data_IF_124323691983
#
_entry.id   IF_124323691983
#
_cell.length_a   1.000
_cell.length_b   1.000
_cell.length_c   1.000
_cell.angle_alpha   90.00
_cell.angle_beta   90.00
_cell.angle_gamma   90.00
#
_symmetry.space_group_name_H-M   'P 1'
#
loop_
_entity.id
_entity.type
_entity.pdbx_description
1 polymer ?
#
# COMPACT_ATOMS: atom_id res chain seq x y z
N UNK A 1 -14.17 22.08 -2.01
CA UNK A 1 -12.77 22.57 -1.98
C UNK A 1 -12.01 21.73 -2.38
N UNK A 2 -10.79 22.52 -2.27
CA UNK A 2 -9.54 22.11 -2.72
C UNK A 2 -8.74 21.47 -1.89
N UNK A 3 -8.32 20.17 -2.62
CA UNK A 3 -7.49 19.05 -2.42
C UNK A 3 -5.82 18.71 -2.70
N UNK A 4 -5.15 18.80 -1.92
CA UNK A 4 -4.00 18.27 -1.95
C UNK A 4 -3.85 16.85 -1.62
N UNK A 5 -3.14 16.14 -2.78
CA UNK A 5 -2.40 14.47 -2.55
C UNK A 5 -1.22 14.56 -2.53
N UNK A 6 0.01 14.11 -1.35
CA UNK A 6 0.90 13.93 -0.97
C UNK A 6 1.51 12.65 -1.83
N UNK A 7 2.40 12.63 -3.55
CA UNK A 7 2.71 11.34 -3.48
C UNK A 7 2.53 11.37 -5.18
N UNK A 8 2.82 10.12 -5.92
CA UNK A 8 2.92 10.12 -7.32
C UNK A 8 3.01 8.38 -7.96
N UNK A 9 2.16 7.72 -7.03
CA UNK A 9 2.08 6.26 -7.57
C UNK A 9 0.61 6.13 -7.71
N UNK A 10 0.59 4.81 -8.68
CA UNK A 10 -0.47 4.43 -8.91
C UNK A 10 -1.96 4.61 -7.70
N UNK A 11 -1.49 4.37 -6.49
CA UNK A 11 -2.38 4.41 -5.63
C UNK A 11 -2.84 6.18 -5.22
N UNK A 12 -1.65 6.91 -5.56
CA UNK A 12 -2.41 8.46 -5.98
C UNK A 12 -3.16 9.01 -7.10
N UNK A 13 -2.72 8.64 -7.53
CA UNK A 13 -3.66 8.14 -9.07
C UNK A 13 -4.98 7.74 -9.14
N UNK A 14 -5.51 6.28 -8.63
CA UNK A 14 -6.67 5.89 -7.97
C UNK A 14 -7.20 7.33 -6.91
N UNK A 15 -6.33 7.37 -5.66
CA UNK A 15 -7.40 8.07 -5.42
C UNK A 15 -7.88 9.64 -5.67
N UNK A 16 -6.55 10.17 -6.18
CA UNK A 16 -7.23 11.46 -7.17
C UNK A 16 -8.35 11.26 -8.15
N UNK A 17 -8.65 10.24 -8.67
CA UNK A 17 -9.35 9.68 -9.91
C UNK A 17 -11.00 9.53 -9.27
N UNK A 18 -10.92 9.12 -7.64
CA UNK A 18 -12.00 8.18 -6.84
C UNK A 18 -12.55 10.03 -6.32
N UNK A 19 -11.97 10.79 -5.70
CA UNK A 19 -12.03 11.96 -5.17
C UNK A 19 -12.80 13.04 -5.97
N UNK A 20 -12.10 12.98 -7.00
CA UNK A 20 -12.74 13.91 -7.74
C UNK A 20 -14.19 13.51 -8.21
N UNK A 21 -14.86 11.88 -8.97
CA UNK A 21 -16.06 11.63 -8.43
C UNK A 21 -16.86 12.46 -7.33
N UNK A 22 -16.30 13.07 -6.37
CA UNK A 22 -17.37 13.58 -5.49
C UNK A 22 -17.60 14.75 -5.54
N UNK A 23 -18.78 15.31 -5.78
CA UNK A 23 -19.25 16.93 -5.93
C UNK A 23 -18.50 17.75 -4.69
N UNK A 24 -18.48 17.46 -3.59
CA UNK A 24 -17.80 18.15 -2.75
C UNK A 24 -16.33 18.64 -2.92
N UNK A 25 -15.53 17.71 -4.02
CA UNK A 25 -14.50 18.20 -4.65
C UNK A 25 -14.10 19.01 -5.60
N UNK A 26 -13.91 20.76 -5.87
CA UNK A 26 -13.76 21.40 -6.85
C UNK A 26 -12.21 21.01 -7.50
N UNK A 27 -11.15 21.04 -7.19
CA UNK A 27 -9.76 20.59 -7.14
C UNK A 27 -9.19 20.18 -6.38
N UNK A 28 -8.23 19.08 -7.42
CA UNK A 28 -7.26 18.23 -6.87
C UNK A 28 -6.14 18.79 -7.68
N UNK A 29 -5.04 18.90 -6.12
CA UNK A 29 -3.53 19.08 -6.52
C UNK A 29 -2.69 17.71 -5.96
N UNK A 30 -1.65 17.54 -6.89
CA UNK A 30 -1.16 16.26 -6.45
C UNK A 30 0.72 16.70 -5.93
N UNK A 31 1.00 16.15 -5.72
CA UNK A 31 2.39 16.47 -5.70
C UNK A 31 3.50 15.08 -5.59
N UNK A 32 4.85 14.88 -6.11
CA UNK A 32 4.52 15.68 -7.73
C UNK A 32 3.77 15.23 -8.63
N UNK A 33 3.09 13.78 -8.39
CA UNK A 33 2.11 13.37 -9.34
C UNK A 33 3.12 12.43 -10.43
N UNK A 34 2.17 12.22 -11.07
CA UNK A 34 3.22 11.36 -12.69
C UNK A 34 2.05 12.22 -13.71
N UNK A 35 2.64 11.40 -15.43
CA UNK A 35 1.48 11.62 -16.48
C UNK A 35 0.54 11.46 -16.31
N UNK A 36 0.05 10.53 -15.95
CA UNK A 36 -1.60 10.32 -15.79
C UNK A 36 -1.91 10.94 -15.08
N UNK A 37 -1.66 11.18 -13.51
CA UNK A 37 -2.58 12.46 -12.84
C UNK A 37 -2.28 13.68 -13.35
N UNK A 38 -1.35 14.29 -14.05
CA UNK A 38 -1.35 15.07 -14.90
C UNK A 38 -2.41 15.68 -16.27
N UNK A 39 -3.06 14.57 -16.62
CA UNK A 39 -3.90 14.31 -17.56
C UNK A 39 -5.51 14.69 -16.60
N UNK A 40 -5.30 14.82 -15.54
CA UNK A 40 -6.72 14.43 -14.52
C UNK A 40 -7.02 15.80 -13.47
N UNK A 41 -5.86 16.07 -12.87
CA UNK A 41 -5.77 17.09 -11.52
C UNK A 41 -4.30 18.02 -12.30
N UNK A 42 -4.27 18.95 -11.18
CA UNK A 42 -3.11 19.74 -11.31
C UNK A 42 -1.86 19.04 -10.56
N UNK A 43 -0.65 18.78 -10.83
CA UNK A 43 0.34 18.46 -10.30
C UNK A 43 1.19 19.75 -10.40
N UNK A 44 1.77 19.92 -8.83
CA UNK A 44 2.85 20.85 -8.45
C UNK A 44 4.25 20.39 -7.64
N UNK A 45 4.90 20.71 -7.57
CA UNK A 45 6.62 20.45 -7.75
C UNK A 45 6.73 20.81 -6.09
N UNK A 46 6.77 20.06 -4.76
CA UNK A 46 7.53 20.05 -3.74
C UNK A 46 7.98 19.16 -3.04
N UNK A 47 9.00 19.32 -2.53
CA UNK A 47 9.15 18.04 -1.56
C UNK A 47 8.36 18.26 -0.67
N UNK A 48 7.62 16.62 -0.54
CA UNK A 48 6.55 16.18 0.01
C UNK A 48 7.13 15.76 1.43
N UNK A 49 8.34 15.91 1.86
CA UNK A 49 9.11 15.49 3.08
C UNK A 49 9.91 16.55 3.77
N UNK A 50 9.00 17.87 3.46
CA UNK A 50 9.42 19.45 4.00
C UNK A 50 8.11 20.21 4.00
N UNK A 51 7.64 19.51 5.75
CA UNK A 51 6.30 19.78 5.58
C UNK A 51 6.32 21.73 5.45
N UNK A 52 7.43 22.60 5.74
CA UNK A 52 6.79 23.90 5.55
C UNK A 52 6.86 24.12 3.83
N UNK A 53 7.42 22.99 3.14
CA UNK A 53 7.12 23.36 1.57
C UNK A 53 5.45 23.05 1.68
N UNK A 54 5.21 22.19 2.08
CA UNK A 54 3.93 21.72 1.91
C UNK A 54 2.94 22.64 2.89
N UNK A 55 3.24 23.20 3.99
CA UNK A 55 2.78 24.39 4.35
C UNK A 55 2.26 25.40 3.36
N UNK A 56 3.49 26.03 3.08
CA UNK A 56 3.28 27.01 1.86
C UNK A 56 2.51 26.33 0.58
N UNK A 57 2.48 25.34 -0.18
CA UNK A 57 1.45 25.08 -1.26
C UNK A 57 -0.02 24.94 -0.34
N UNK A 58 -0.30 24.83 0.92
CA UNK A 58 -1.54 24.95 1.39
C UNK A 58 -1.94 26.00 1.45
N UNK A 59 -1.19 27.14 1.41
CA UNK A 59 -1.41 28.48 1.33
C UNK A 59 -2.09 28.96 0.19
N UNK A 60 -0.62 28.50 -0.84
CA UNK A 60 -0.81 29.24 -2.28
C UNK A 60 -1.73 29.08 -2.78
N UNK A 61 -2.53 27.65 -2.70
CA UNK A 61 -3.56 27.01 -3.52
C UNK A 61 -5.00 27.03 -2.53
N UNK A 62 -4.80 27.10 -1.28
CA UNK A 62 -5.90 27.18 -0.62
C UNK A 62 -6.21 25.96 -0.65
N UNK A 63 -5.57 25.67 -0.14
CA UNK A 63 -6.11 23.94 0.30
C UNK A 63 -7.10 23.64 1.38
N UNK A 64 -7.74 23.42 1.53
CA UNK A 64 -8.81 22.97 2.56
C UNK A 64 -8.51 21.22 2.90
N UNK A 65 -7.87 20.53 2.14
CA UNK A 65 -7.80 19.20 3.05
C UNK A 65 -6.30 18.53 2.25
N UNK A 66 -5.79 17.83 2.80
CA UNK A 66 -4.38 16.94 2.66
C UNK A 66 -4.40 15.66 3.06
N UNK A 67 -4.28 14.69 1.67
CA UNK A 67 -4.45 13.63 1.93
C UNK A 67 -2.83 12.82 1.87
N UNK A 68 -2.06 12.75 2.49
CA UNK A 68 -0.93 11.90 2.60
C UNK A 68 -0.94 10.31 2.07
N UNK A 69 -0.35 10.12 1.17
CA UNK A 69 -0.05 8.62 0.26
C UNK A 69 0.66 8.04 0.90
N UNK A 70 2.43 8.37 0.64
CA UNK A 70 3.08 7.26 1.01
C UNK A 70 3.34 7.24 2.46
N UNK A 71 4.61 6.23 2.93
CA UNK A 71 4.49 6.65 4.60
C UNK A 71 6.05 7.52 4.79
N UNK A 72 6.49 7.58 4.02
CA UNK A 72 7.81 8.39 3.53
C UNK A 72 7.77 10.03 4.41
N UNK A 73 6.19 10.75 3.82
CA UNK A 73 6.14 11.66 4.56
C UNK A 73 5.79 11.82 5.97
N UNK A 74 4.67 10.86 6.24
CA UNK A 74 4.19 10.38 7.64
C UNK A 74 5.58 10.15 8.84
N UNK A 75 6.32 9.45 8.14
CA UNK A 75 7.70 9.33 8.96
C UNK A 75 8.24 9.75 9.32
N UNK A 76 8.06 10.98 8.26
CA UNK A 76 8.80 12.49 8.69
C UNK A 76 8.35 13.41 9.27
N UNK A 77 6.72 13.06 10.03
CA UNK A 77 6.08 14.01 11.04
C UNK A 77 5.38 14.73 10.14
N UNK A 78 5.51 14.92 8.89
CA UNK A 78 4.40 15.85 7.77
C UNK A 78 3.05 16.12 8.70
N UNK A 79 2.12 15.13 8.51
CA UNK A 79 1.00 15.00 9.36
C UNK A 79 0.87 15.67 10.58
N UNK A 80 1.83 15.76 11.46
CA UNK A 80 1.88 16.28 12.92
C UNK A 80 1.82 17.61 12.52
N UNK A 81 2.92 18.22 11.77
CA UNK A 81 3.11 19.62 11.52
C UNK A 81 1.61 20.06 11.08
N UNK A 82 1.10 19.42 9.94
CA UNK A 82 -0.25 19.88 9.27
C UNK A 82 -1.66 20.36 10.43
N UNK A 83 -1.62 19.18 10.64
CA UNK A 83 -2.89 19.04 12.39
C UNK A 83 -2.51 20.44 13.24
N UNK A 84 -1.12 20.26 13.92
CA UNK A 84 -0.88 21.51 14.57
C UNK A 84 -1.18 22.88 14.22
N UNK A 85 -1.01 23.39 13.16
CA UNK A 85 -1.37 24.42 12.15
C UNK A 85 -2.65 24.62 11.52
N UNK A 86 -3.65 23.55 12.17
CA UNK A 86 -5.44 23.41 12.08
C UNK A 86 -5.28 23.08 10.91
N UNK A 87 -4.89 22.82 9.97
CA UNK A 87 -5.00 22.12 8.14
C UNK A 87 -5.54 20.57 8.87
N UNK A 88 -6.70 20.21 8.36
CA UNK A 88 -7.08 18.98 7.96
C UNK A 88 -6.60 18.02 7.24
N UNK A 89 -5.90 16.82 7.85
CA UNK A 89 -5.26 16.28 6.94
C UNK A 89 -5.07 14.51 7.42
N UNK A 90 -5.43 14.02 6.51
CA UNK A 90 -5.69 12.17 6.38
C UNK A 90 -4.40 11.84 6.47
N UNK A 91 -4.10 11.03 7.41
CA UNK A 91 -2.91 10.23 7.88
C UNK A 91 -2.07 9.90 9.36
N UNK A 92 -1.83 9.09 9.84
CA UNK A 92 -1.38 9.00 11.33
C UNK A 92 -0.28 10.20 11.77
N UNK A 93 0.29 10.45 12.80
CA UNK A 93 0.93 11.28 13.13
C UNK A 93 2.48 9.97 13.40
N UNK A 94 3.46 10.95 13.13
CA UNK A 94 4.79 10.34 13.06
C UNK A 94 4.97 9.01 14.20
N UNK A 95 4.12 9.42 15.29
CA UNK A 95 4.37 8.30 16.43
C UNK A 95 3.61 7.52 15.55
N UNK A 96 2.33 7.35 15.80
CA UNK A 96 2.00 6.30 15.34
C UNK A 96 2.00 5.84 13.98
N UNK A 97 2.74 6.09 13.08
CA UNK A 97 3.23 5.70 12.06
C UNK A 97 4.12 4.71 12.04
N UNK A 98 4.56 4.63 13.18
CA UNK A 98 5.49 3.43 13.98
C UNK A 98 5.21 1.78 13.56
N UNK A 99 3.88 1.86 13.71
CA UNK A 99 2.98 0.55 12.98
C UNK A 99 3.73 0.20 11.90
N UNK A 100 4.19 0.84 10.96
CA UNK A 100 4.79 0.45 9.54
C UNK A 100 6.30 0.77 9.28
N UNK A 101 6.76 1.72 10.25
CA UNK A 101 7.94 2.21 10.21
C UNK A 101 9.13 1.03 10.78
N UNK A 102 8.59 0.60 11.88
CA UNK A 102 9.48 -0.17 12.79
C UNK A 102 8.66 -1.42 12.75
N UNK A 103 9.04 -2.55 12.51
CA UNK A 103 8.69 -4.20 12.63
C UNK A 103 8.78 -4.92 14.29
N UNK A 104 9.70 -4.31 14.57
CA UNK A 104 10.38 -4.33 16.38
C UNK A 104 9.41 -3.63 17.23
N UNK A 105 8.45 -2.34 16.82
CA UNK A 105 7.51 -1.56 17.39
C UNK A 105 6.05 -2.22 17.10
N UNK A 106 5.64 -2.63 16.34
CA UNK A 106 4.50 -3.15 15.98
C UNK A 106 4.70 -4.60 16.45
N UNK A 107 5.44 -5.60 16.11
CA UNK A 107 5.91 -7.19 17.35
C UNK A 107 5.31 -6.43 19.03
N UNK A 108 5.96 -5.44 18.82
CA UNK A 108 5.58 -5.24 20.63
C UNK A 108 4.26 -5.02 21.19
N UNK A 109 4.00 -4.02 20.10
CA UNK A 109 2.56 -3.73 20.24
C UNK A 109 1.61 -4.88 20.46
N UNK A 110 1.61 -6.09 19.24
CA UNK A 110 1.11 -7.01 19.31
C UNK A 110 0.98 -8.19 20.14
N UNK A 111 2.44 -8.10 21.32
CA UNK A 111 2.51 -8.72 22.15
C UNK A 111 1.81 -8.32 23.63
N UNK A 112 1.45 -7.04 23.51
CA UNK A 112 0.86 -6.29 24.43
C UNK A 112 -0.14 -6.02 24.24
N UNK A 113 -1.00 -6.01 23.10
CA UNK A 113 -1.93 -6.37 22.75
C UNK A 113 -2.89 -7.13 23.12
N UNK A 114 -1.95 -8.95 22.90
CA UNK A 114 -2.42 -10.09 22.57
C UNK A 114 -2.72 -10.53 21.14
N UNK A 115 -2.43 -9.64 20.40
CA UNK A 115 -2.73 -10.13 18.78
C UNK A 115 -1.57 -11.01 18.23
N UNK A 116 -2.58 -11.82 17.15
CA UNK A 116 -2.12 -12.68 16.81
C UNK A 116 -0.82 -12.63 16.27
N UNK A 117 0.15 -12.78 15.98
CA UNK A 117 1.17 -12.52 14.99
C UNK A 117 2.15 -13.82 15.15
N UNK A 118 3.12 -13.68 13.72
CA UNK A 118 4.57 -14.51 14.46
C UNK A 118 5.35 -14.03 15.25
N UNK A 119 5.40 -15.86 15.91
CA UNK A 119 6.70 -15.64 16.73
C UNK A 119 7.78 -14.89 16.58
N UNK A 120 8.18 -14.24 16.66
CA UNK A 120 9.62 -13.20 16.36
C UNK A 120 10.93 -13.27 17.55
N UNK A 121 11.66 -12.75 17.36
CA UNK A 121 12.79 -12.70 18.06
C UNK A 121 13.88 -11.10 17.18
N UNK A 122 14.09 -10.21 18.02
CA UNK A 122 14.95 -8.79 17.36
C UNK A 122 16.14 -8.80 18.20
N UNK A 123 16.78 -8.45 16.96
CA UNK A 123 18.17 -8.41 17.08
C UNK A 123 18.85 -7.26 17.02
N UNK A 124 19.92 -6.49 17.63
CA UNK A 124 20.56 -4.87 17.15
C UNK A 124 22.12 -5.39 16.65
N UNK A 125 22.28 -6.93 16.47
CA UNK A 125 23.57 -7.20 16.11
C UNK A 125 23.84 -8.55 15.63
N UNK A 126 24.70 -8.66 14.58
CA UNK A 126 24.93 -9.68 13.59
C UNK A 126 24.62 -10.91 14.85
N UNK A 127 25.99 -11.20 15.10
CA UNK A 127 26.67 -12.99 16.31
C UNK A 127 25.34 -13.38 16.62
N UNK A 128 24.85 -12.52 18.03
CA UNK A 128 23.15 -12.91 18.41
C UNK A 128 21.98 -13.56 17.35
N UNK A 129 22.49 -12.82 16.42
CA UNK A 129 20.66 -13.25 15.19
C UNK A 129 21.44 -14.42 14.38
N UNK A 130 22.69 -14.50 14.57
CA UNK A 130 22.90 -15.82 13.44
C UNK A 130 23.17 -17.01 14.60
N UNK A 131 23.49 -16.64 15.68
CA UNK A 131 23.48 -17.48 17.12
C UNK A 131 21.74 -18.20 16.81
N UNK A 132 20.79 -17.55 16.89
CA UNK A 132 19.60 -17.85 16.89
C UNK A 132 18.85 -18.34 15.74
N UNK A 133 19.00 -18.31 14.44
CA UNK A 133 19.06 -19.02 13.13
C UNK A 133 18.94 -20.23 13.22
N UNK A 134 20.70 -20.57 13.64
CA UNK A 134 21.38 -21.95 13.84
C UNK A 134 20.26 -22.90 14.90
N UNK A 135 20.18 -22.00 16.34
CA UNK A 135 19.45 -22.59 17.14
C UNK A 135 17.76 -23.28 16.42
N UNK A 136 17.10 -22.22 15.75
CA UNK A 136 15.78 -22.28 15.37
C UNK A 136 15.64 -22.84 14.28
N UNK A 137 16.61 -23.47 13.30
CA UNK A 137 16.61 -23.78 12.23
C UNK A 137 15.91 -23.06 11.09
N UNK A 138 15.57 -23.45 9.92
CA UNK A 138 14.25 -23.37 8.94
C UNK A 138 12.78 -24.16 9.00
N UNK A 139 12.15 -23.42 8.03
CA UNK A 139 12.52 -21.87 7.40
C UNK A 139 11.88 -20.78 8.18
N UNK A 140 12.35 -19.43 8.12
CA UNK A 140 12.29 -18.42 8.84
C UNK A 140 12.05 -17.26 7.74
N UNK A 141 11.35 -16.35 8.09
CA UNK A 141 11.11 -15.06 7.96
C UNK A 141 12.14 -14.26 8.30
N UNK A 142 13.02 -13.33 7.80
CA UNK A 142 14.16 -12.46 7.99
C UNK A 142 13.41 -11.01 7.56
N UNK A 143 13.44 -9.91 8.36
CA UNK A 143 12.95 -8.89 7.96
C UNK A 143 14.24 -8.02 8.80
N UNK A 144 14.61 -6.85 7.75
CA UNK A 144 15.00 -5.47 8.36
C UNK A 144 14.41 -4.64 9.06
N UNK A 145 14.47 -3.82 10.13
CA UNK A 145 13.71 -3.04 10.84
C UNK A 145 13.84 -1.93 10.35
N UNK A 146 12.79 -1.13 9.49
CA UNK A 146 12.36 -0.10 9.41
C UNK A 146 12.21 -0.10 7.82
N UNK A 147 11.82 0.72 7.09
CA UNK A 147 11.36 1.11 5.54
C UNK A 147 12.87 0.74 4.52
N UNK A 148 11.85 -0.36 3.93
CA UNK A 148 13.05 -0.90 3.04
C UNK A 148 12.46 -1.32 1.25
N UNK A 149 11.32 -0.56 1.38
CA UNK A 149 10.31 -0.27 -0.12
C UNK A 149 10.06 -1.86 -0.35
N UNK A 150 9.97 -2.90 0.53
CA UNK A 150 8.97 -4.10 0.42
C UNK A 150 10.39 -5.45 0.48
N UNK A 151 12.14 -4.87 -0.04
CA UNK A 151 13.05 -5.23 -0.26
C UNK A 151 13.56 -6.17 0.88
N UNK A 152 13.50 -5.50 2.10
CA UNK A 152 13.77 -5.86 3.59
C UNK A 152 13.25 -7.05 3.88
N UNK A 153 12.59 -8.19 3.46
CA UNK A 153 11.92 -9.19 3.55
C UNK A 153 12.10 -10.16 3.03
N UNK A 154 12.78 -11.56 3.73
CA UNK A 154 13.67 -12.58 2.88
C UNK A 154 12.58 -13.61 3.46
N UNK A 155 12.02 -14.53 2.82
CA UNK A 155 11.34 -15.86 3.44
C UNK A 155 12.77 -16.64 2.81
N UNK A 156 13.44 -17.09 4.17
CA UNK A 156 14.43 -18.04 4.05
C UNK A 156 14.06 -19.85 4.12
N UNK A 157 13.87 -20.38 3.17
CA UNK A 157 14.03 -21.47 3.27
C UNK A 157 14.74 -22.94 4.04
N UNK A 158 15.84 -22.24 3.86
CA UNK A 158 16.95 -23.13 4.83
C UNK A 158 18.13 -22.19 5.25
N UNK A 159 18.55 -22.74 6.45
CA UNK A 159 19.75 -21.78 6.99
C UNK A 159 20.60 -21.27 6.59
N UNK A 160 21.23 -21.40 5.27
CA UNK A 160 22.38 -20.52 4.52
C UNK A 160 21.84 -19.43 4.03
N UNK A 161 20.53 -19.20 3.71
CA UNK A 161 19.46 -18.60 2.96
C UNK A 161 19.55 -17.24 4.40
N UNK A 162 18.87 -18.01 5.55
CA UNK A 162 18.53 -17.16 6.60
C UNK A 162 20.11 -16.35 6.86
N UNK A 163 20.70 -17.19 7.05
CA UNK A 163 22.18 -16.80 7.45
C UNK A 163 22.83 -15.86 6.78
N UNK A 164 22.77 -15.52 5.12
CA UNK A 164 23.12 -14.70 4.58
C UNK A 164 22.41 -13.46 4.30
N UNK A 165 20.62 -13.77 4.72
CA UNK A 165 19.65 -12.18 4.84
C UNK A 165 20.35 -11.69 5.73
N UNK A 166 20.25 -12.38 6.80
CA UNK A 166 20.95 -11.50 8.66
C UNK A 166 22.26 -10.88 7.82
N UNK A 167 23.30 -11.35 6.97
CA UNK A 167 25.17 -10.68 7.15
C UNK A 167 24.53 -9.40 5.78
N UNK A 168 23.72 -9.71 5.03
CA UNK A 168 23.07 -8.43 4.01
C UNK A 168 22.39 -7.71 4.88
N UNK A 169 21.78 -7.89 5.63
CA UNK A 169 21.08 -6.36 6.16
C UNK A 169 22.07 -5.86 6.88
N UNK A 170 23.10 -6.43 8.17
CA UNK A 170 23.72 -5.93 8.74
C UNK A 170 24.78 -5.12 8.31
N UNK A 171 25.29 -5.66 6.96
CA UNK A 171 26.33 -5.55 5.81
C UNK A 171 26.05 -3.95 4.67
N UNK A 172 24.93 -3.37 5.72
CA UNK A 172 24.78 -1.98 5.39
C UNK A 172 23.29 -1.96 3.80
N UNK A 173 23.13 -3.44 3.40
CA UNK A 173 22.64 -3.41 1.79
C UNK A 173 20.88 -2.68 2.00
N UNK A 174 20.77 -2.04 3.21
CA UNK A 174 19.38 -1.32 3.74
C UNK A 174 19.33 -0.23 4.45
N UNK A 175 20.78 0.72 4.06
CA UNK A 175 20.94 1.76 5.01
C UNK A 175 20.49 1.61 6.30
N UNK A 176 20.10 2.91 7.15
CA UNK A 176 19.33 2.80 8.36
C UNK A 176 18.49 1.70 8.53
N UNK A 177 17.80 1.41 7.96
CA UNK A 177 16.67 -0.24 8.08
C UNK A 177 17.45 -1.48 8.19
N UNK A 178 19.21 -0.98 8.14
CA UNK A 178 19.99 -2.61 8.38
C UNK A 178 20.60 -2.52 9.72
N UNK A 179 19.88 -1.14 10.65
CA UNK A 179 20.57 -0.95 12.12
C UNK A 179 19.85 -2.64 12.72
N UNK A 180 18.74 -3.15 12.99
CA UNK A 180 18.38 -4.15 13.45
C UNK A 180 17.81 -4.99 12.21
N UNK A 181 17.19 -6.62 13.31
CA UNK A 181 16.89 -7.37 12.33
C UNK A 181 15.75 -7.94 13.11
N UNK A 182 14.21 -8.35 13.08
CA UNK A 182 13.47 -9.17 12.91
C UNK A 182 13.11 -10.80 12.63
N UNK A 183 13.64 -11.36 13.14
CA UNK A 183 13.39 -13.21 12.50
C UNK A 183 12.34 -13.36 13.62
N UNK A 184 11.28 -13.96 12.21
CA UNK A 184 10.26 -14.85 12.51
C UNK A 184 10.25 -16.28 12.11
N UNK A 185 8.88 -16.94 12.86
CA UNK A 185 8.32 -18.19 12.32
C UNK A 185 7.93 -17.81 10.28
N UNK A 186 7.98 -18.58 10.04
CA UNK A 186 7.36 -18.91 8.78
C UNK A 186 5.83 -19.30 9.18
N UNK A 187 5.33 -18.69 9.01
CA UNK A 187 3.53 -18.84 8.45
C UNK A 187 3.07 -19.16 7.32
N UNK A 188 2.33 -20.54 7.54
CA UNK A 188 1.38 -20.74 6.70
C UNK A 188 0.40 -20.15 6.41
N UNK A 189 -0.27 -20.24 5.02
CA UNK A 189 -1.35 -20.27 4.43
C UNK A 189 -1.94 -19.05 3.69
N UNK A 190 -2.43 -18.63 3.15
CA UNK A 190 -3.02 -17.57 2.06
C UNK A 190 -3.36 -16.66 2.70
N UNK A 191 -2.40 -15.34 2.08
CA UNK A 191 -2.55 -14.14 2.08
C UNK A 191 -3.18 -13.19 1.57
N UNK A 192 -3.78 -12.21 2.80
CA UNK A 192 -4.93 -11.00 2.37
C UNK A 192 -4.96 -9.83 2.89
N UNK A 193 -5.68 -9.31 2.32
CA UNK A 193 -5.18 -7.47 3.26
C UNK A 193 -6.64 -7.30 3.29
N UNK A 194 -6.81 -6.60 4.98
CA UNK A 194 -7.83 -6.01 5.34
C UNK A 194 -7.77 -4.36 5.62
N UNK A 195 -8.42 -3.69 4.91
CA UNK A 195 -8.23 -1.88 5.30
C UNK A 195 -9.26 -1.67 5.99
N UNK A 196 -8.92 -0.83 6.86
CA UNK A 196 -9.95 -0.20 7.86
C UNK A 196 -9.40 1.21 7.75
N UNK A 197 -10.25 2.08 7.58
CA UNK A 197 -10.07 3.43 8.66
C UNK A 197 -10.40 3.50 10.05
N UNK A 198 -9.37 4.51 10.45
CA UNK A 198 -9.57 4.77 12.07
C UNK A 198 -9.94 6.30 12.56
N UNK A 199 -10.40 6.72 13.62
CA UNK A 199 -10.34 7.77 13.80
C UNK A 199 -9.89 8.43 15.05
N UNK A 200 -9.57 7.35 15.88
CA UNK A 200 -8.58 7.44 17.17
C UNK A 200 -9.68 7.08 18.07
N UNK A 201 -10.68 6.17 17.45
CA UNK A 201 -11.85 5.55 18.35
C UNK A 201 -12.76 3.96 17.74
N UNK A 202 -13.20 4.73 16.37
CA UNK A 202 -13.87 4.16 15.59
C UNK A 202 -13.14 3.41 14.51
N UNK A 203 -13.51 1.87 14.27
CA UNK A 203 -12.99 1.23 12.98
C UNK A 203 -14.12 0.58 12.11
N UNK A 204 -13.66 1.61 11.06
CA UNK A 204 -14.72 1.43 10.20
C UNK A 204 -13.95 0.48 8.49
N UNK A 205 -14.12 -0.99 8.71
CA UNK A 205 -13.70 -1.86 7.01
C UNK A 205 -14.27 -1.04 5.89
N UNK A 206 -13.35 -0.72 4.79
CA UNK A 206 -13.54 -0.13 3.97
C UNK A 206 -12.68 -0.94 2.68
N UNK A 207 -12.72 -2.71 3.09
CA UNK A 207 -12.26 -3.55 1.30
C UNK A 207 -11.55 -4.44 2.22
N UNK A 208 -11.39 -5.38 1.23
CA UNK A 208 -10.63 -6.58 1.01
C UNK A 208 -9.74 -6.62 -0.18
N UNK A 209 -8.74 -6.92 -0.13
CA UNK A 209 -7.44 -7.46 -1.66
C UNK A 209 -6.90 -8.18 -1.46
N UNK A 210 -6.46 -8.49 -2.16
CA UNK A 210 -5.69 -10.09 -2.63
C UNK A 210 -3.86 -9.60 -3.44
N UNK A 211 -3.35 -9.24 -3.24
CA UNK A 211 -2.33 -8.99 -4.29
C UNK A 211 -1.15 -9.92 -4.61
N UNK A 212 -0.64 -9.81 -5.53
CA UNK A 212 0.47 -11.06 -5.90
C UNK A 212 1.68 -10.46 -6.01
N UNK A 213 2.68 -10.92 -4.86
CA UNK A 213 3.74 -9.67 -4.39
C UNK A 213 5.11 -10.29 -4.95
N UNK A 214 4.90 -11.41 -5.74
CA UNK A 214 6.50 -12.22 -6.38
C UNK A 214 5.95 -11.51 -7.66
N UNK A 215 7.47 -11.33 -8.70
CA UNK A 215 7.42 -11.01 -9.79
C UNK A 215 6.77 -11.92 -10.91
N UNK A 216 7.37 -13.42 -10.63
CA UNK A 216 6.96 -14.35 -11.78
C UNK A 216 5.27 -14.63 -11.30
N UNK A 217 4.95 -15.12 -12.54
CA UNK A 217 3.87 -16.43 -12.85
C UNK A 217 4.22 -17.62 -11.70
N UNK A 218 2.89 -17.76 -11.20
CA UNK A 218 2.88 -19.06 -10.13
C UNK A 218 3.43 -18.46 -8.71
N UNK A 219 3.34 -17.27 -8.55
CA UNK A 219 4.21 -16.86 -7.26
C UNK A 219 5.90 -17.10 -7.36
N UNK A 220 6.49 -16.98 -8.34
CA UNK A 220 7.95 -17.31 -8.54
C UNK A 220 8.65 -15.89 -8.35
N UNK A 221 10.34 -16.23 -7.94
CA UNK A 221 11.08 -15.08 -8.20
C UNK A 221 11.06 -14.25 -6.68
N UNK A 222 11.54 -12.59 -7.12
CA UNK A 222 12.04 -12.28 -6.21
C UNK A 222 10.67 -11.24 -5.73
N UNK A 223 10.25 -10.87 -4.37
CA UNK A 223 9.44 -9.77 -4.07
C UNK A 223 9.78 -8.47 -4.39
N UNK A 224 8.08 -8.42 -4.80
CA UNK A 224 7.95 -6.94 -5.29
C UNK A 224 6.77 -6.18 -4.29
N UNK A 225 6.39 -4.62 -4.92
CA UNK A 225 5.41 -4.10 -4.13
C UNK A 225 4.52 -4.43 -4.92
N UNK A 226 3.99 -5.74 -5.69
CA UNK A 226 2.96 -6.05 -5.89
C UNK A 226 2.81 -5.97 -7.33
N UNK A 227 2.53 -6.96 -8.15
CA UNK A 227 2.37 -7.38 -9.58
C UNK A 227 0.82 -7.32 -10.07
N UNK A 228 -0.51 -7.15 -9.20
CA UNK A 228 -1.71 -7.09 -9.26
C UNK A 228 -2.01 -6.89 -7.92
N UNK A 229 -3.31 -6.86 -7.97
CA UNK A 229 -4.29 -7.16 -6.93
C UNK A 229 -5.72 -7.44 -7.21
N UNK A 230 -6.69 -8.10 -6.56
CA UNK A 230 -7.96 -7.99 -7.00
C UNK A 230 -8.66 -7.72 -5.83
N UNK A 231 -10.11 -7.26 -5.29
CA UNK A 231 -11.35 -7.13 -4.62
C UNK A 231 -12.60 -7.58 -5.23
N UNK A 232 -13.46 -7.90 -4.43
CA UNK A 232 -12.85 -8.46 -2.90
C UNK A 232 -12.23 -9.64 -2.79
N UNK A 233 -11.33 -9.67 -1.86
CA UNK A 233 -10.51 -11.21 -1.20
C UNK A 233 -12.03 -12.14 -0.53
N UNK A 234 -11.72 -13.45 -1.75
CA UNK A 234 -12.96 -14.43 -1.07
C UNK A 234 -12.52 -15.28 0.32
N UNK A 235 -10.89 -15.43 0.68
CA UNK A 235 -10.27 -15.86 1.98
C UNK A 235 -10.46 -14.70 3.30
N UNK A 236 -11.13 -13.69 3.23
CA UNK A 236 -11.75 -12.31 4.06
C UNK A 236 -12.93 -12.89 3.90
N UNK A 237 -13.52 -13.60 4.19
CA UNK A 237 -15.03 -13.65 4.72
C UNK A 237 -15.62 -12.74 5.83
N UNK A 238 -16.95 -12.71 6.07
CA UNK A 238 -17.33 -11.68 6.76
C UNK A 238 -16.97 -12.12 8.45
N UNK A 239 -16.69 -13.92 8.61
CA UNK A 239 -15.98 -14.18 9.70
C UNK A 239 -15.08 -13.92 9.73
N UNK A 240 -14.08 -13.86 8.93
CA UNK A 240 -12.47 -13.50 8.83
C UNK A 240 -12.52 -12.14 8.97
N UNK A 241 -12.87 -11.19 8.16
CA UNK A 241 -13.12 -10.06 8.35
C UNK A 241 -13.68 -9.43 10.24
N UNK A 242 -14.36 -9.85 10.76
CA UNK A 242 -15.00 -9.72 12.17
C UNK A 242 -13.80 -10.48 13.34
N UNK A 243 -12.91 -11.73 12.68
CA UNK A 243 -11.93 -11.99 13.69
C UNK A 243 -10.94 -10.85 13.66
N UNK A 244 -10.34 -10.76 12.50
CA UNK A 244 -9.38 -9.90 12.38
C UNK A 244 -9.48 -8.86 13.27
N UNK A 245 -10.79 -7.98 12.98
CA UNK A 245 -11.41 -6.74 13.78
C UNK A 245 -10.87 -6.94 15.22
N UNK A 246 -11.66 -7.98 15.65
CA UNK A 246 -12.00 -7.76 17.00
C UNK A 246 -10.55 -8.90 17.88
N UNK A 247 -9.72 -9.59 17.47
CA UNK A 247 -8.35 -10.27 17.80
C UNK A 247 -7.21 -9.37 17.58
N UNK A 248 -7.16 -8.84 16.18
CA UNK A 248 -5.81 -7.88 15.64
C UNK A 248 -6.00 -6.39 16.04
N UNK A 249 -6.52 -5.87 15.36
CA UNK A 249 -7.05 -4.47 14.73
C UNK A 249 -7.95 -3.79 16.17
N UNK A 250 -8.72 -4.65 16.74
CA UNK A 250 -9.07 -3.32 18.28
C UNK A 250 -8.09 -3.57 18.91
N UNK A 251 -7.27 -4.35 19.83
CA UNK A 251 -6.60 -4.69 21.01
C UNK A 251 -5.00 -3.53 20.41
N UNK A 252 -5.17 -3.74 18.89
CA UNK A 252 -4.00 -2.86 18.70
C UNK A 252 -4.51 -1.20 18.96
N UNK A 253 -5.19 -1.05 18.68
CA UNK A 253 -5.76 0.18 18.83
C UNK A 253 -5.81 0.71 20.09
N UNK A 254 -6.76 0.23 21.06
CA UNK A 254 -6.44 0.34 22.03
C UNK A 254 -5.43 0.68 23.00
N UNK A 255 -3.90 -0.18 22.64
CA UNK A 255 -2.77 -0.70 22.77
C UNK A 255 -2.52 0.93 22.44
N UNK A 256 -2.35 1.32 21.09
CA UNK A 256 -1.80 2.44 20.89
C UNK A 256 -2.38 3.84 21.72
N UNK A 257 -3.73 3.58 21.73
CA UNK A 257 -4.36 5.02 22.51
C UNK A 257 -3.78 4.93 24.04
N UNK A 258 -3.44 3.79 24.49
CA UNK A 258 -3.11 3.53 25.74
C UNK A 258 -1.84 4.38 26.09
N UNK A 259 -0.88 4.12 25.21
CA UNK A 259 0.41 4.35 24.98
C UNK A 259 0.82 6.07 24.31
N UNK A 260 -0.55 6.79 24.36
CA UNK A 260 -0.98 8.10 23.89
C UNK A 260 -0.10 8.13 22.60
N UNK A 261 -0.45 7.42 21.75
CA UNK A 261 -0.22 7.63 20.18
C UNK A 261 -1.73 7.12 19.45
N UNK A 262 -2.50 7.52 19.94
CA UNK A 262 -4.11 7.84 18.92
C UNK A 262 -3.92 7.30 17.48
N UNK A 263 -4.30 6.26 16.64
CA UNK A 263 -4.40 6.14 15.45
C UNK A 263 -5.31 6.99 14.49
N UNK A 264 -5.06 7.69 13.53
CA UNK A 264 -5.87 8.15 12.35
C UNK A 264 -5.46 8.27 11.32
N UNK A 265 -6.59 7.59 10.62
CA UNK A 265 -6.00 7.38 8.86
C UNK A 265 -6.55 6.11 8.75
N UNK A 266 -5.83 5.06 7.79
CA UNK A 266 -6.07 4.47 6.90
C UNK A 266 -5.22 3.13 7.77
N UNK A 267 -5.49 1.74 7.60
CA UNK A 267 -4.72 0.99 8.03
C UNK A 267 -4.69 0.17 7.60
N UNK A 268 -3.92 -0.49 6.91
CA UNK A 268 -3.61 -1.99 5.92
C UNK A 268 -3.44 -2.79 7.07
N UNK A 269 -3.91 -4.00 7.07
CA UNK A 269 -3.41 -5.04 8.14
C UNK A 269 -3.11 -6.17 7.02
N UNK A 270 -2.00 -6.73 6.83
CA UNK A 270 -1.54 -7.79 6.28
C UNK A 270 -1.23 -9.32 6.99
N UNK A 271 -2.29 -9.80 6.69
CA UNK A 271 -2.51 -11.08 6.93
C UNK A 271 -2.23 -12.64 6.45
N UNK A 272 -1.71 -13.48 7.45
CA UNK A 272 -1.98 -15.04 7.04
C UNK A 272 -2.62 -15.68 7.62
N UNK A 273 -3.58 -16.51 6.57
CA UNK A 273 -5.19 -17.48 7.16
C UNK A 273 -4.81 -18.50 6.48
N UNK A 274 -5.10 -18.97 7.77
CA UNK A 274 -4.97 -20.62 8.29
C UNK A 274 -6.10 -21.44 8.83
N UNK A 275 -6.89 -22.05 8.01
CA UNK A 275 -8.11 -22.50 8.72
C UNK A 275 -9.25 -21.57 8.94
N UNK A 276 -9.61 -20.38 8.39
CA UNK A 276 -10.02 -19.00 9.01
C UNK A 276 -9.63 -18.36 9.94
N UNK A 277 -8.51 -18.86 10.44
CA UNK A 277 -7.91 -18.07 11.34
C UNK A 277 -6.75 -16.86 10.70
N UNK A 278 -6.82 -15.81 11.37
CA UNK A 278 -5.97 -14.78 10.90
C UNK A 278 -4.85 -14.47 11.65
N UNK A 279 -3.68 -14.42 11.67
CA UNK A 279 -2.61 -13.77 11.80
C UNK A 279 -2.43 -12.51 11.30
N UNK A 280 -1.84 -11.96 12.53
CA UNK A 280 -0.94 -10.37 10.88
C UNK A 280 0.58 -10.97 11.33
N UNK A 281 0.47 -10.49 9.58
CA UNK A 281 2.07 -10.39 8.79
C UNK A 281 2.42 -9.22 9.49
N UNK A 282 2.10 -7.81 8.75
CA UNK A 282 2.37 -6.73 9.00
C UNK A 282 1.42 -5.45 8.82
N UNK A 283 1.73 -4.35 9.55
CA UNK A 283 0.83 -3.22 9.23
C UNK A 283 1.58 -2.58 8.37
N UNK A 284 0.42 -1.96 7.53
CA UNK A 284 1.11 -0.54 6.09
C UNK A 284 -0.03 0.84 6.93
N UNK A 285 0.49 1.64 7.12
CA UNK A 285 -0.17 2.89 7.72
C UNK A 285 -1.06 3.64 6.68
N UNK A 286 -0.80 3.67 5.26
CA UNK A 286 -1.70 4.24 3.98
C UNK A 286 -2.11 3.21 3.24
N UNK A 287 -2.92 3.27 2.13
CA UNK A 287 -3.25 2.35 1.54
C UNK A 287 -2.51 1.80 0.69
N UNK A 288 -2.59 0.26 0.35
CA UNK A 288 -1.82 -0.66 -0.56
C UNK A 288 -1.75 -0.24 -2.34
N UNK A 289 -0.62 0.17 -2.51
CA UNK A 289 -0.42 -0.03 -3.97
C UNK A 289 0.33 -1.60 -4.64
N UNK A 290 -0.50 -2.05 -5.33
CA UNK A 290 -1.72 -1.78 -6.65
C UNK A 290 -3.44 -2.05 -5.36
N UNK A 291 -3.17 -2.36 -4.33
CA UNK A 291 -4.64 -2.86 -3.69
C UNK A 291 -5.37 -1.16 -3.86
N UNK A 292 -5.19 -0.32 -3.52
CA UNK A 292 -5.79 1.19 -3.39
C UNK A 292 -6.58 1.27 -4.86
N UNK A 293 -6.17 0.65 -5.96
CA UNK A 293 -6.44 0.56 -7.69
C UNK A 293 -7.94 -0.24 -7.42
N UNK A 294 -7.64 -1.44 -6.60
CA UNK A 294 -9.27 -1.98 -6.85
C UNK A 294 -10.19 -1.69 -5.67
N UNK A 295 -9.21 -1.17 -4.76
CA UNK A 295 -10.53 -0.65 -3.75
C UNK A 295 -11.47 0.93 -4.74
N UNK A 296 -10.57 1.45 -5.18
CA UNK A 296 -11.34 2.76 -5.69
C UNK A 296 -12.02 2.67 -6.36
N UNK A 297 -11.60 1.87 -7.81
CA UNK A 297 -12.82 1.49 -8.50
C UNK A 297 -14.06 0.76 -8.03
N UNK A 298 -14.54 0.17 -6.54
CA UNK A 298 -15.65 -0.48 -6.05
C UNK A 298 -16.11 1.13 -5.17
N UNK A 299 -15.53 1.64 -4.93
CA UNK A 299 -15.88 2.65 -3.98
C UNK A 299 -16.07 3.84 -4.65
N UNK A 300 -15.72 4.48 -5.58
CA UNK A 300 -15.89 5.52 -6.25
C UNK A 300 -15.49 7.20 -5.39
N UNK A 301 -16.80 8.10 -5.63
CA UNK A 301 -16.41 9.14 -5.13
C UNK A 301 -16.78 9.34 -3.52
N UNK A 302 -17.22 7.98 -3.07
CA UNK A 302 -17.89 7.75 -1.28
C UNK A 302 -16.71 8.51 -0.44
N UNK A 303 -15.59 7.69 -1.45
CA UNK A 303 -14.55 7.43 -0.27
C UNK A 303 -13.84 9.07 0.41
N UNK A 304 -14.15 10.01 -0.64
CA UNK A 304 -13.79 11.89 0.06
C UNK A 304 -14.44 11.72 1.61
N UNK A 305 -15.89 11.19 1.29
CA UNK A 305 -16.59 12.08 2.80
C UNK A 305 -16.38 10.98 4.16
N UNK A 306 -15.50 9.32 3.42
CA UNK A 306 -14.91 8.51 4.56
C UNK A 306 -13.58 9.23 4.83
N UNK A 307 -12.68 9.66 3.84
CA UNK A 307 -11.54 10.28 4.81
C UNK A 307 -11.58 11.57 5.36
N UNK A 308 -12.62 12.22 5.11
CA UNK A 308 -12.65 13.56 5.35
C UNK A 308 -13.58 13.56 7.13
N UNK A 309 -14.12 12.31 7.51
CA UNK A 309 -14.86 12.27 8.42
C UNK A 309 -14.03 11.46 9.12
N UNK A 310 -12.68 10.96 8.72
CA UNK A 310 -12.17 10.05 9.16
C UNK A 310 -10.24 11.15 9.81
N UNK A 311 -10.53 12.01 9.13
CA UNK A 311 -9.51 13.18 9.40
C UNK A 311 -10.28 13.89 10.92
N UNK A 312 -12.00 14.28 11.02
CA UNK A 312 -12.60 15.20 11.82
C UNK A 312 -12.92 14.41 12.80
N UNK A 313 -12.49 13.11 12.67
CA UNK A 313 -12.88 12.05 14.23
C UNK A 313 -14.17 11.95 14.27
N UNK A 314 -15.43 11.96 13.28
CA UNK A 314 -16.61 11.84 12.75
C UNK A 314 -16.75 10.08 12.23
N UNK A 315 -16.25 9.47 12.30
CA UNK A 315 -16.09 8.24 11.70
C UNK A 315 -17.38 6.97 11.68
N UNK A 316 -17.74 7.53 13.00
CA UNK A 316 -18.78 6.95 13.42
C UNK A 316 -20.27 6.39 12.51
N UNK A 317 -20.60 7.71 12.21
CA UNK A 317 -21.77 7.98 11.01
C UNK A 317 -21.47 7.49 9.70
N UNK A 318 -20.64 6.99 9.41
CA UNK A 318 -20.11 7.01 7.81
C UNK A 318 -20.72 5.89 7.74
N UNK A 319 -21.25 5.47 6.47
CA UNK A 319 -21.54 4.35 6.15
C UNK A 319 -21.14 4.02 4.18
N UNK A 320 -20.32 3.04 4.33
CA UNK A 320 -19.38 2.61 3.19
C UNK A 320 -20.98 1.48 1.79
N UNK A 321 -21.31 2.08 0.91
CA UNK A 321 -22.28 1.34 0.09
C UNK A 321 -20.64 0.58 -1.13
N UNK A 322 -21.55 -0.39 -0.35
CA UNK A 322 -19.80 -1.67 -1.72
C UNK A 322 -21.01 -1.90 -2.59
N UNK A 323 -20.22 -1.56 -3.73
CA UNK A 323 -21.05 -2.39 -5.27
C UNK A 323 -20.30 -3.85 -5.07
N UNK A 324 -21.69 -4.41 -5.51
CA UNK A 324 -21.47 -5.95 -5.54
C UNK A 324 -20.81 -6.44 -6.47
N UNK A 325 -19.80 -5.65 -7.30
CA UNK A 325 -18.62 -6.37 -8.47
C UNK A 325 -17.47 -6.57 -7.78
N UNK A 326 -16.51 -6.94 -8.89
CA UNK A 326 -15.08 -7.45 -8.75
C UNK A 326 -13.94 -6.49 -9.23
N UNK A 327 -13.06 -6.11 -8.42
CA UNK A 327 -11.97 -5.51 -9.45
C UNK A 327 -10.88 -5.95 -9.36
N UNK A 328 -10.21 -6.09 -10.37
CA UNK A 328 -9.03 -6.49 -10.49
C UNK A 328 -7.88 -5.18 -11.29
N UNK A 329 -6.70 -5.28 -10.66
CA UNK A 329 -5.53 -4.61 -11.88
C UNK A 329 -4.55 -5.45 -11.84
N UNK A 330 -3.92 -5.37 -13.05
CA UNK A 330 -2.94 -5.72 -13.80
C UNK A 330 -1.34 -5.19 -13.57
N UNK A 331 -0.35 -5.18 -12.98
CA UNK A 331 0.70 -4.24 -13.17
C UNK A 331 1.39 -4.19 -14.29
N UNK A 332 1.56 -3.62 -14.92
CA UNK A 332 3.12 -3.43 -15.98
C UNK A 332 3.94 -3.03 -15.87
N UNK A 333 5.24 -4.04 -15.71
CA UNK A 333 6.81 -3.29 -15.03
C UNK A 333 7.64 -3.20 -16.31
N UNK A 334 8.50 -2.16 -15.83
CA UNK A 334 9.74 -2.23 -16.87
C UNK A 334 10.80 -3.65 -16.49
N UNK A 335 10.71 -3.64 -17.63
CA UNK A 335 11.75 -5.06 -17.66
C UNK A 335 13.14 -5.19 -16.87
N UNK A 336 13.44 -6.37 -16.28
CA UNK A 336 14.40 -6.14 -15.05
C UNK A 336 13.94 -5.56 -13.62
N UNK A 337 12.72 -5.05 -13.77
CA UNK A 337 11.96 -5.16 -12.09
C UNK A 337 12.42 -5.96 -11.33
N UNK A 338 12.25 -6.45 -9.73
CA UNK A 338 12.55 -5.49 -9.35
C UNK A 338 14.11 -4.91 -9.60
N UNK A 339 14.82 -5.18 -9.94
CA UNK A 339 16.24 -5.23 -10.40
C UNK A 339 16.51 -3.70 -11.03
N UNK A 340 17.68 -4.08 -11.55
CA UNK A 340 17.81 -2.79 -12.74
C UNK A 340 17.06 -3.05 -13.72
N UNK A 341 16.93 -1.55 -14.00
CA UNK A 341 15.77 -1.52 -15.36
C UNK A 341 16.03 -0.17 -16.12
N UNK A 342 15.58 0.01 -17.58
CA UNK A 342 15.67 1.21 -18.17
C UNK A 342 14.60 2.65 -18.32
N UNK A 343 14.86 3.15 -18.18
CA UNK A 343 14.20 4.58 -17.93
C UNK A 343 14.07 5.45 -19.13
N UNK A 344 13.03 6.20 -19.65
CA UNK A 344 12.89 6.40 -20.41
C UNK A 344 12.11 6.20 -22.11
N UNK A 345 12.23 4.48 -21.59
CA UNK A 345 11.09 3.78 -23.02
C UNK A 345 9.63 4.19 -23.02
N UNK A 346 9.44 4.36 -24.70
CA UNK A 346 8.11 5.34 -25.21
C UNK A 346 6.87 4.38 -24.81
N UNK A 347 5.63 4.45 -24.08
CA UNK A 347 4.53 3.74 -24.17
C UNK A 347 3.73 4.40 -24.90
N UNK A 348 3.08 3.44 -25.95
CA UNK A 348 1.88 3.42 -26.93
C UNK A 348 0.86 3.03 -26.92
N UNK A 349 -0.32 3.67 -27.13
CA UNK A 349 -1.44 2.65 -27.52
C UNK A 349 -1.91 3.49 -25.75
N UNK A 350 -1.79 4.17 -25.61
CA UNK A 350 -2.61 4.87 -24.43
C UNK A 350 -3.92 5.52 -24.80
N UNK A 351 -3.59 6.05 -25.49
CA UNK A 351 -4.73 7.30 -26.14
C UNK A 351 -5.88 6.46 -26.62
N UNK A 352 -5.26 5.37 -27.31
CA UNK A 352 -6.76 4.49 -27.83
C UNK A 352 -7.72 3.60 -26.71
N UNK A 353 -7.11 3.57 -25.41
CA UNK A 353 -7.89 3.16 -24.53
C UNK A 353 -9.55 3.36 -24.14
N UNK A 354 -10.37 2.49 -24.24
CA UNK A 354 -11.34 3.25 -23.99
C UNK A 354 -11.55 4.17 -22.42
N UNK A 355 -13.03 5.11 -22.85
CA UNK A 355 -12.95 5.86 -21.61
C UNK A 355 -14.01 5.33 -21.01
N UNK A 356 -14.60 3.77 -20.29
CA UNK A 356 -15.45 3.56 -19.48
C UNK A 356 -15.36 4.12 -17.73
N UNK A 357 -16.98 3.69 -17.20
CA UNK A 357 -16.58 3.69 -15.58
C UNK A 357 -16.05 2.34 -15.40
N UNK A 358 -15.85 1.43 -15.64
CA UNK A 358 -15.05 -0.04 -15.39
C UNK A 358 -14.12 -0.26 -15.90
N UNK A 359 -13.23 0.68 -16.47
CA UNK A 359 -12.14 0.78 -16.61
C UNK A 359 -11.28 2.10 -16.71
N UNK A 360 -9.75 1.29 -16.03
CA UNK A 360 -8.96 3.18 -15.93
C UNK A 360 -7.60 2.16 -15.92
N UNK A 361 -6.55 2.87 -16.72
CA UNK A 361 -4.87 2.60 -16.60
C UNK A 361 -4.75 3.58 -15.92
N UNK A 362 -4.10 3.34 -14.70
CA UNK A 362 -3.99 4.55 -13.30
C UNK A 362 -2.03 4.24 -13.87
N UNK A 363 -1.23 5.63 -14.15
CA UNK A 363 -0.39 5.34 -13.90
C UNK A 363 0.54 5.44 -12.59
N UNK A 364 1.72 4.77 -12.68
CA UNK A 364 2.46 4.90 -11.68
C UNK A 364 3.83 5.57 -11.96
N UNK A 365 4.82 4.87 -12.36
CA UNK A 365 5.86 5.29 -13.11
C UNK A 365 6.20 5.70 -14.18
N UNK A 366 5.52 6.95 -14.48
CA UNK A 366 5.51 7.33 -15.97
C UNK A 366 5.43 9.02 -15.94
N UNK A 367 6.25 9.52 -16.72
CA UNK A 367 6.35 10.74 -17.11
C UNK A 367 6.33 10.86 -18.58
N UNK A 368 5.64 12.41 -18.64
CA UNK A 368 5.95 12.92 -19.83
C UNK A 368 7.20 13.97 -20.39
N UNK A 369 7.61 13.11 -21.52
CA UNK A 369 8.80 13.82 -22.22
C UNK A 369 8.46 14.07 -23.65
N UNK A 370 8.97 15.01 -24.40
CA UNK A 370 8.66 15.34 -25.46
C UNK A 370 7.12 15.19 -26.32
N UNK A 371 6.50 15.18 -25.17
CA UNK A 371 4.71 15.28 -25.37
C UNK A 371 3.99 13.26 -25.48
N UNK A 372 5.56 12.64 -25.38
CA UNK A 372 5.10 11.40 -24.86
C UNK A 372 5.25 10.97 -23.60
N UNK A 373 4.49 9.71 -23.59
CA UNK A 373 4.49 9.11 -22.11
C UNK A 373 5.53 8.17 -22.10
N UNK A 374 6.32 8.31 -21.21
CA UNK A 374 7.74 7.12 -21.19
C UNK A 374 8.10 6.53 -19.73
N UNK A 375 8.36 5.32 -19.46
CA UNK A 375 8.73 4.89 -18.08
C UNK A 375 9.49 5.51 -17.60
N UNK A 376 8.87 5.64 -16.31
CA UNK A 376 10.83 6.02 -15.79
C UNK A 376 10.05 5.65 -13.82
N UNK A 377 9.66 4.38 -13.78
CA UNK A 377 9.34 3.72 -12.75
C UNK A 377 9.95 1.95 -12.97
N UNK A 378 10.10 1.45 -11.88
CA UNK A 378 9.90 -0.10 -11.75
C UNK A 378 8.37 -0.82 -12.17
N UNK A 379 7.72 -0.63 -11.48
CA UNK A 379 5.94 -0.76 -11.49
C UNK A 379 5.47 1.14 -12.49
N UNK A 380 4.78 0.80 -14.26
CA UNK A 380 4.55 1.78 -14.57
C UNK A 380 3.14 2.28 -14.47
N UNK A 381 2.27 0.98 -14.82
CA UNK A 381 1.12 1.36 -15.65
C UNK A 381 0.02 0.04 -14.78
N UNK A 382 -1.08 0.77 -14.01
CA UNK A 382 -1.86 -0.57 -13.43
C UNK A 382 -2.83 -0.54 -14.27
N UNK A 383 -3.42 -1.44 -14.92
CA UNK A 383 -4.55 -1.60 -16.00
C UNK A 383 -5.69 -2.21 -15.26
N UNK A 384 -6.53 -1.39 -14.38
CA UNK A 384 -7.92 -1.73 -13.77
C UNK A 384 -9.01 -2.34 -14.39
N UNK A 385 -9.84 -3.10 -14.37
CA UNK A 385 -11.12 -3.11 -14.50
C UNK A 385 -11.81 -3.73 -13.61
N UNK A 386 -13.54 -3.23 -13.80
CA UNK A 386 -14.59 -4.02 -13.06
C UNK A 386 -15.82 -4.53 -13.57
N UNK A 387 -16.03 -5.93 -13.06
CA UNK A 387 -17.25 -6.30 -13.47
C UNK A 387 -17.93 -7.18 -12.54
N UNK A 388 -19.22 -7.50 -13.01
CA UNK A 388 -19.92 -8.90 -12.16
C UNK A 388 -19.24 -9.70 -11.17
N UNK A 389 -18.17 -10.08 -12.07
CA UNK A 389 -17.55 -11.45 -11.69
C UNK A 389 -15.59 -11.10 -11.61
N UNK A 390 -15.10 -11.89 -11.23
CA UNK A 390 -13.80 -11.52 -11.18
C UNK A 390 -13.22 -12.14 -12.18
N UNK A 391 -13.11 -13.40 -13.04
CA UNK A 391 -13.10 -13.86 -14.04
C UNK A 391 -13.81 -12.61 -15.30
N UNK A 392 -14.73 -11.99 -15.37
CA UNK A 392 -14.92 -11.47 -16.60
C UNK A 392 -13.90 -9.75 -16.25
N UNK A 393 -13.52 -9.70 -14.68
CA UNK A 393 -13.00 -8.29 -14.98
C UNK A 393 -11.59 -8.56 -14.96
N UNK A 394 -10.79 -10.26 -14.90
CA UNK A 394 -9.70 -10.60 -15.42
C UNK A 394 -9.50 -10.47 -16.79
N UNK A 395 -10.38 -10.99 -17.62
CA UNK A 395 -10.81 -10.98 -19.24
C UNK A 395 -10.66 -10.07 -19.35
N UNK A 396 -11.26 -8.92 -19.30
CA UNK A 396 -11.39 -7.62 -19.37
C UNK A 396 -9.91 -6.63 -19.56
N UNK A 397 -9.29 -6.69 -17.69
CA UNK A 397 -7.88 -6.36 -17.84
C UNK A 397 -7.04 -6.86 -18.63
N UNK A 398 -7.08 -7.97 -19.42
CA UNK A 398 -5.92 -8.63 -20.16
C UNK A 398 -6.02 -8.23 -21.72
N UNK A 399 -7.72 -7.96 -22.01
CA UNK A 399 -7.86 -7.29 -23.28
C UNK A 399 -7.62 -6.27 -23.51
N UNK A 400 -7.28 -5.14 -22.54
CA UNK A 400 -7.10 -3.93 -22.66
C UNK A 400 -5.46 -3.69 -22.74
N UNK A 401 -4.88 -4.62 -22.17
CA UNK A 401 -3.50 -4.63 -21.98
C UNK A 401 -2.73 -4.60 -23.34
N UNK A 402 -3.51 -5.75 -24.04
CA UNK A 402 -3.41 -5.93 -25.77
C UNK A 402 -3.36 -4.94 -26.59
N UNK A 403 -3.86 -3.45 -26.12
CA UNK A 403 -3.93 -2.26 -26.85
C UNK A 403 -2.57 -1.22 -26.72
N UNK A 404 -1.62 -1.98 -25.06
CA UNK A 404 -0.45 -1.05 -25.18
C UNK A 404 0.33 -1.52 -25.72
N UNK A 405 0.95 -0.84 -26.42
CA UNK A 405 2.34 -1.23 -27.15
C UNK A 405 3.78 -0.60 -26.75
N UNK A 406 4.05 -1.42 -25.38
CA UNK A 406 5.15 -1.28 -24.86
C UNK A 406 6.32 -2.31 -24.65
N UNK A 407 7.09 -2.48 -25.42
CA UNK A 407 8.14 -3.79 -25.48
C UNK A 407 8.67 -3.72 -24.79
N UNK A 408 9.24 -2.95 -23.86
CA UNK A 408 10.11 -3.18 -22.75
C UNK A 408 9.39 -3.31 -21.52
N UNK A 409 8.16 -3.05 -21.24
CA UNK A 409 7.13 -3.93 -20.67
C UNK A 409 6.69 -5.20 -20.37
N UNK A 410 6.90 -5.83 -19.23
CA UNK A 410 6.05 -7.10 -18.67
C UNK A 410 5.11 -6.83 -17.32
N UNK A 411 4.29 -7.94 -17.99
CA UNK A 411 3.08 -8.33 -16.94
C UNK A 411 3.23 -9.85 -16.54
N UNK A 412 2.40 -10.08 -15.46
CA UNK A 412 2.04 -11.47 -15.33
C UNK A 412 1.36 -11.33 -15.61
N UNK A 413 0.65 -13.02 -16.10
CA UNK A 413 -0.58 -13.24 -16.77
C UNK A 413 -1.11 -14.28 -16.02
N UNK A 414 -0.99 -14.44 -14.84
CA UNK A 414 -1.66 -15.29 -14.01
C UNK A 414 -2.89 -14.42 -12.21
N UNK A 415 -2.66 -12.88 -12.55
CA UNK A 415 -3.43 -12.17 -11.70
C UNK A 415 -4.71 -12.52 -11.35
N UNK A 416 -4.98 -12.77 -10.02
CA UNK A 416 -6.32 -13.30 -10.00
C UNK A 416 -6.36 -14.62 -9.71
N UNK A 417 -5.41 -15.26 -9.98
CA UNK A 417 -5.90 -16.94 -10.30
C UNK A 417 -6.29 -17.62 -8.66
N UNK A 418 -5.88 -16.89 -7.94
CA UNK A 418 -6.24 -17.37 -6.08
C UNK A 418 -8.24 -16.99 -6.01
N UNK A 419 -8.83 -16.26 -6.65
CA UNK A 419 -9.99 -16.12 -6.90
C UNK A 419 -10.79 -16.37 -7.42
N UNK A 420 -10.11 -17.20 -8.41
CA UNK A 420 -11.17 -17.66 -9.76
C UNK A 420 -11.78 -19.01 -9.08
#
# INVERSE_FOLDING_TARGET
>A
MNILILGSGGREHSLAWAIKQNPKCDNVFVSPGNAGIGQICNCIEINILDAKQVLKAVKEYSIDFVLIGPEAPLAAGVSDVLKNEGILTFGPSKASSQLETSKKFTKEICDAAGAPTAEYKSFASLEPALAYIKTKGAPLVVKADGLAAGKGVIVATDIEMALTAVREIFGGSFGDAGTSVVIEEFMEGEEASLFVLVDGKTILPIGTAQDHKRVGEGDTGLNTGGMGAYSPAPILDQSVVNKTIDRIIRPTMYEMMDRGMPFTGVLYAGLMIKDSNPRLVEYNVRFGDPECQVLMMRLGGQILDALLSTAKGELGDVKINWADDHSITVVMASSGYPGSYEKGTVINGLDDLPSDSNFVCFHAGTEKQDGKIVANGGRVLNVTTRANTLIEAQRSAYQMIKNIDWPQGFYRKDIGWRGL
#
